data_IF_514019661780
#
_entry.id   IF_514019661780
#
_cell.length_a   1.000
_cell.length_b   1.000
_cell.length_c   1.000
_cell.angle_alpha   90.00
_cell.angle_beta   90.00
_cell.angle_gamma   90.00
#
_symmetry.space_group_name_H-M   'P 1'
#
loop_
_entity.id
_entity.type
_entity.pdbx_description
1 polymer ?
#
# COMPACT_ATOMS: atom_id res chain seq x y z
N UNK A 1 -89.20 -10.22 36.68
CA UNK A 1 -89.40 -8.67 36.08
C UNK A 1 -88.78 -8.23 34.93
N UNK A 2 -89.20 -7.59 33.87
CA UNK A 2 -89.15 -7.15 32.64
C UNK A 2 -88.51 -5.97 32.09
N UNK A 3 -87.42 -5.86 31.16
CA UNK A 3 -86.73 -4.95 30.18
C UNK A 3 -87.10 -3.61 30.30
N UNK A 4 -86.42 -2.33 30.78
CA UNK A 4 -85.58 -2.26 29.25
C UNK A 4 -84.30 -1.81 28.94
N UNK A 5 -83.88 -1.16 27.26
CA UNK A 5 -82.79 -0.79 27.11
C UNK A 5 -81.89 0.81 27.07
N UNK A 6 -80.63 0.78 26.56
CA UNK A 6 -80.10 1.95 26.05
C UNK A 6 -79.38 2.77 26.88
N UNK A 7 -77.88 3.28 26.81
CA UNK A 7 -77.67 4.16 25.63
C UNK A 7 -75.88 3.59 25.28
N UNK A 8 -75.77 4.63 24.06
CA UNK A 8 -74.23 4.59 23.77
C UNK A 8 -73.47 5.83 24.01
N UNK A 9 -72.38 5.29 24.57
CA UNK A 9 -71.36 6.38 24.35
C UNK A 9 -69.86 5.79 23.64
N UNK A 10 -69.17 5.47 22.76
CA UNK A 10 -67.90 5.32 21.78
C UNK A 10 -67.18 6.43 22.92
N UNK A 11 -66.08 6.40 23.48
CA UNK A 11 -64.88 7.26 23.53
C UNK A 11 -63.58 6.29 23.34
N UNK A 12 -62.76 6.48 22.70
CA UNK A 12 -61.61 5.97 22.01
C UNK A 12 -60.48 5.91 23.48
N UNK A 13 -59.67 5.04 23.53
CA UNK A 13 -58.60 5.36 24.45
C UNK A 13 -57.77 4.06 23.89
N UNK A 14 -56.41 4.82 23.23
CA UNK A 14 -55.44 4.72 22.70
C UNK A 14 -54.42 4.31 23.72
N UNK A 15 -54.10 3.20 24.19
CA UNK A 15 -52.90 2.96 25.17
C UNK A 15 -51.92 2.16 24.82
N UNK A 16 -50.39 2.89 24.90
CA UNK A 16 -49.33 2.59 24.01
C UNK A 16 -48.66 1.43 24.28
N UNK A 17 -48.60 0.56 22.96
CA UNK A 17 -47.84 -0.82 23.45
C UNK A 17 -45.79 0.01 23.31
N UNK A 18 -45.62 -0.33 24.62
CA UNK A 18 -43.92 -0.01 24.74
C UNK A 18 -43.05 -1.29 24.05
N UNK A 19 -42.63 -0.61 22.91
CA UNK A 19 -41.56 -1.19 22.29
C UNK A 19 -39.69 -0.82 22.43
N UNK A 20 -39.52 -1.77 23.19
CA UNK A 20 -37.98 -1.23 23.68
C UNK A 20 -36.89 -1.67 22.19
N UNK A 21 -36.95 -0.79 21.58
CA UNK A 21 -35.86 -0.90 20.12
C UNK A 21 -34.82 -0.96 21.08
N UNK A 22 -33.97 -2.01 21.04
CA UNK A 22 -32.81 -2.53 21.40
C UNK A 22 -32.04 -2.19 19.91
N UNK A 23 -31.21 -0.48 20.14
CA UNK A 23 -30.39 -0.44 18.76
C UNK A 23 -29.19 -1.21 18.69
N UNK A 24 -28.77 -2.37 18.34
CA UNK A 24 -27.66 -2.79 18.10
C UNK A 24 -26.47 -1.84 16.99
N UNK A 25 -25.91 -1.10 17.55
CA UNK A 25 -25.34 -0.77 16.98
C UNK A 25 -24.29 -1.85 16.64
N UNK A 26 -24.42 -2.33 15.25
CA UNK A 26 -23.31 -3.66 14.99
C UNK A 26 -22.09 -2.28 14.37
N UNK A 27 -21.20 -2.29 14.95
CA UNK A 27 -19.93 -1.63 14.35
C UNK A 27 -19.47 -2.55 13.24
N UNK A 28 -20.03 -2.31 12.06
CA UNK A 28 -19.63 -3.32 11.13
C UNK A 28 -18.07 -2.36 10.48
N UNK A 29 -17.35 -3.21 11.04
CA UNK A 29 -15.88 -3.42 10.79
C UNK A 29 -15.99 -3.22 9.01
N UNK A 30 -15.56 -2.18 8.76
CA UNK A 30 -15.55 -1.93 7.14
C UNK A 30 -13.89 -2.97 7.23
N UNK A 31 -14.30 -4.22 5.93
CA UNK A 31 -13.16 -4.38 5.38
C UNK A 31 -11.58 -3.68 5.31
N UNK A 32 -10.55 -4.09 5.83
CA UNK A 32 -9.49 -3.45 6.04
C UNK A 32 -9.42 -3.73 4.52
N UNK A 33 -9.40 -1.89 3.65
CA UNK A 33 -9.15 -1.73 2.01
C UNK A 33 -7.64 -2.81 2.20
N UNK A 34 -7.35 -3.08 1.60
CA UNK A 34 -6.14 -3.57 0.82
C UNK A 34 -5.38 -2.20 0.06
N UNK A 35 -4.59 -1.43 0.52
CA UNK A 35 -4.16 -0.02 0.36
C UNK A 35 -3.94 -0.26 -0.68
N UNK A 36 -4.95 0.20 -1.48
CA UNK A 36 -4.19 0.62 -2.98
C UNK A 36 -2.97 1.34 -3.28
N UNK A 37 -2.13 0.55 -3.61
CA UNK A 37 -0.55 1.20 -4.34
C UNK A 37 -0.24 1.59 -6.02
N UNK A 38 0.15 2.94 -6.27
CA UNK A 38 0.68 3.65 -7.70
C UNK A 38 1.66 2.99 -8.10
N UNK A 39 2.15 2.69 -9.30
CA UNK A 39 3.36 2.68 -9.59
C UNK A 39 4.01 3.53 -10.21
N UNK A 40 4.57 3.35 -9.62
CA UNK A 40 5.80 4.85 -10.35
C UNK A 40 7.23 4.43 -10.85
N UNK A 41 7.33 3.32 -10.98
CA UNK A 41 8.69 2.53 -12.09
C UNK A 41 9.03 3.54 -13.27
N UNK A 42 7.90 3.45 -14.17
CA UNK A 42 8.12 4.48 -15.66
C UNK A 42 8.41 5.66 -15.00
N UNK A 43 7.93 6.63 -13.77
CA UNK A 43 8.39 8.13 -13.54
C UNK A 43 9.74 7.77 -13.01
N UNK A 44 10.22 6.88 -12.33
CA UNK A 44 11.58 6.77 -11.32
C UNK A 44 12.49 6.52 -12.43
N UNK A 45 12.60 5.23 -13.22
CA UNK A 45 13.39 4.81 -13.90
C UNK A 45 14.91 5.19 -14.78
N UNK A 46 13.70 6.90 -15.32
CA UNK A 46 14.86 7.71 -16.37
C UNK A 46 15.40 8.26 -15.34
N UNK A 47 15.37 8.63 -14.05
CA UNK A 47 15.83 9.56 -13.37
C UNK A 47 16.85 8.83 -12.81
N UNK A 48 17.15 7.41 -12.27
CA UNK A 48 17.71 6.42 -11.30
C UNK A 48 18.93 6.01 -12.76
N UNK A 49 17.95 5.87 -14.22
CA UNK A 49 19.22 5.78 -14.83
C UNK A 49 20.26 7.12 -15.47
N UNK A 50 19.55 7.72 -14.93
CA UNK A 50 20.23 9.63 -15.32
C UNK A 50 21.36 9.71 -14.38
N UNK A 51 21.30 9.24 -12.74
CA UNK A 51 22.35 9.19 -11.77
C UNK A 51 23.38 8.23 -12.84
N UNK A 52 22.67 6.34 -12.79
CA UNK A 52 23.75 5.72 -12.79
C UNK A 52 24.96 6.30 -14.67
N UNK A 53 24.57 6.82 -15.40
CA UNK A 53 24.84 7.00 -16.63
C UNK A 53 26.22 8.21 -16.34
N UNK A 54 25.37 9.07 -14.94
CA UNK A 54 26.75 9.89 -14.69
C UNK A 54 28.16 9.16 -13.82
N UNK A 55 27.91 8.05 -13.77
CA UNK A 55 28.68 7.24 -13.03
C UNK A 55 29.59 6.02 -14.21
N UNK A 56 28.98 5.98 -14.97
CA UNK A 56 29.82 5.15 -16.09
C UNK A 56 29.03 3.61 -15.69
N UNK A 57 28.02 3.53 -14.98
CA UNK A 57 26.96 2.50 -14.71
C UNK A 57 25.94 2.17 -15.61
N UNK A 58 25.74 0.78 -16.21
CA UNK A 58 24.88 0.32 -17.10
C UNK A 58 23.55 0.36 -16.72
N UNK A 59 22.20 0.97 -17.40
CA UNK A 59 21.10 1.23 -16.97
C UNK A 59 20.17 0.20 -16.65
N UNK A 60 18.95 0.43 -15.32
CA UNK A 60 18.44 -0.59 -15.10
C UNK A 60 17.07 -0.93 -16.28
N UNK A 61 16.26 -1.33 -16.13
CA UNK A 61 14.82 -1.89 -16.94
C UNK A 61 13.89 -1.84 -15.77
N UNK A 62 12.62 -1.75 -15.90
CA UNK A 62 11.74 -1.73 -15.49
C UNK A 62 11.14 -3.53 -14.98
N UNK A 63 11.64 -3.95 -13.97
CA UNK A 63 11.61 -4.87 -13.42
C UNK A 63 9.98 -5.49 -13.13
N UNK A 64 9.16 -6.42 -13.78
CA UNK A 64 7.83 -6.11 -12.83
C UNK A 64 8.03 -7.24 -11.62
N UNK A 65 8.86 -8.18 -11.58
CA UNK A 65 8.94 -8.74 -9.72
C UNK A 65 9.74 -7.60 -8.83
N UNK A 66 10.78 -6.93 -9.22
CA UNK A 66 10.53 -5.81 -8.02
C UNK A 66 9.64 -4.79 -8.23
N UNK A 67 9.03 -4.50 -9.05
CA UNK A 67 7.65 -3.60 -9.05
C UNK A 67 6.67 -4.20 -7.98
N UNK A 68 5.99 -5.15 -8.26
CA UNK A 68 5.35 -5.82 -6.80
C UNK A 68 6.00 -6.23 -5.89
N UNK A 69 6.95 -6.49 -5.74
CA UNK A 69 8.13 -6.22 -4.40
C UNK A 69 7.85 -4.93 -3.95
N UNK A 70 8.39 -3.68 -4.32
CA UNK A 70 7.71 -2.31 -4.06
C UNK A 70 6.82 -1.97 -3.89
N UNK A 71 5.46 -2.42 -4.53
CA UNK A 71 4.10 -2.09 -4.38
C UNK A 71 3.83 -3.09 -3.00
N UNK A 72 3.86 -4.15 -2.50
CA UNK A 72 4.05 -4.94 -1.48
C UNK A 72 4.20 -4.28 -0.03
N UNK A 73 5.71 -3.69 -0.18
CA UNK A 73 6.18 -2.85 0.95
C UNK A 73 5.69 -1.38 1.11
N UNK A 74 5.14 -1.01 0.25
CA UNK A 74 4.62 0.39 0.25
C UNK A 74 3.66 0.32 1.19
N UNK A 75 2.37 -0.37 0.72
CA UNK A 75 1.12 -0.91 0.97
C UNK A 75 1.35 -1.82 2.78
N UNK A 76 2.73 -2.32 2.81
CA UNK A 76 3.06 -2.73 4.51
C UNK A 76 2.98 -1.35 5.15
N UNK A 77 4.27 -0.53 4.75
CA UNK A 77 4.16 0.45 5.33
C UNK A 77 3.00 1.76 5.90
N UNK A 78 2.19 1.75 4.32
CA UNK A 78 1.09 2.47 4.51
C UNK A 78 0.22 1.91 5.40
N UNK A 79 -0.72 0.34 5.80
CA UNK A 79 -1.22 -0.38 6.57
C UNK A 79 -0.50 -0.03 8.09
N UNK A 80 0.77 -0.11 8.11
CA UNK A 80 1.49 0.15 9.25
C UNK A 80 1.36 1.70 9.76
N UNK A 81 1.26 2.52 9.20
CA UNK A 81 1.71 4.00 9.34
C UNK A 81 3.12 3.91 9.93
N UNK A 82 3.90 3.20 9.43
CA UNK A 82 5.47 3.17 9.85
C UNK A 82 6.56 2.94 8.92
N UNK A 83 7.72 3.70 8.41
CA UNK A 83 8.62 3.30 7.72
C UNK A 83 9.64 2.30 8.28
N UNK A 84 9.07 0.75 7.74
CA UNK A 84 10.39 -0.17 8.17
C UNK A 84 10.61 -1.10 6.99
N UNK A 85 11.79 -0.96 7.10
CA UNK A 85 11.71 -2.66 6.46
C UNK A 85 11.45 -4.16 6.67
N UNK A 86 10.70 -4.26 8.13
CA UNK A 86 10.65 -5.49 8.91
C UNK A 86 9.63 -5.37 9.50
N UNK A 87 8.07 -5.59 8.75
CA UNK A 87 6.66 -4.97 8.81
C UNK A 87 5.57 -6.29 9.59
N UNK A 88 5.14 -6.71 10.88
CA UNK A 88 4.33 -7.79 10.88
C UNK A 88 5.44 -9.08 11.10
N UNK A 89 4.91 -9.98 11.96
CA UNK A 89 5.61 -11.29 13.07
C UNK A 89 6.24 -11.86 12.39
N UNK A 90 6.33 -12.16 10.91
CA UNK A 90 6.67 -12.99 9.83
C UNK A 90 7.80 -12.54 8.72
N UNK A 91 8.34 -11.90 8.59
CA UNK A 91 8.86 -11.11 7.13
C UNK A 91 9.75 -10.16 7.18
N UNK A 92 11.20 -10.73 7.72
CA UNK A 92 12.19 -9.82 7.15
C UNK A 92 12.10 -9.53 5.54
N UNK A 93 13.63 -8.39 5.37
CA UNK A 93 13.78 -8.35 3.42
C UNK A 93 14.09 -9.33 2.93
N UNK A 94 14.74 -10.42 3.29
CA UNK A 94 15.08 -11.43 3.01
C UNK A 94 13.77 -12.79 2.42
N UNK A 95 12.96 -12.77 3.91
CA UNK A 95 12.27 -13.43 3.27
C UNK A 95 10.95 -12.79 2.51
N UNK A 96 10.95 -11.89 2.45
CA UNK A 96 9.87 -11.01 1.50
C UNK A 96 10.18 -11.01 -0.17
N UNK A 97 11.62 -10.82 0.04
CA UNK A 97 12.32 -11.19 -1.74
C UNK A 97 12.00 -12.85 -1.93
N UNK A 98 12.63 -13.66 -0.91
CA UNK A 98 12.18 -14.81 -1.67
C UNK A 98 10.72 -15.14 -1.59
N UNK A 99 10.08 -15.18 -0.80
CA UNK A 99 8.84 -15.29 -0.83
C UNK A 99 8.18 -15.35 -2.20
N UNK A 100 8.00 -13.85 -2.55
CA UNK A 100 7.44 -13.00 -4.14
C UNK A 100 8.77 -13.40 -4.95
N UNK A 101 9.78 -14.40 -4.91
CA UNK A 101 10.22 -14.68 -6.45
C UNK A 101 11.45 -13.89 -6.80
N UNK A 102 11.55 -12.59 -6.16
CA UNK A 102 12.82 -11.76 -6.88
C UNK A 102 13.98 -12.05 -6.32
N UNK A 103 15.03 -12.26 -7.67
CA UNK A 103 15.93 -12.84 -8.06
C UNK A 103 16.76 -12.01 -6.87
N UNK A 104 17.85 -12.28 -6.04
CA UNK A 104 19.28 -12.59 -5.24
C UNK A 104 20.11 -12.19 -5.89
N UNK A 105 21.61 -11.31 -6.12
CA UNK A 105 21.12 -9.90 -4.51
C UNK A 105 19.87 -9.31 -4.77
N UNK A 106 19.36 -8.55 -4.57
CA UNK A 106 18.56 -7.60 -4.41
C UNK A 106 18.77 -6.35 -3.09
N UNK A 107 18.52 -5.35 -3.31
CA UNK A 107 18.27 -4.03 -2.38
C UNK A 107 17.14 -3.36 -2.49
N UNK A 108 16.46 -2.32 -1.12
CA UNK A 108 15.22 -1.68 -1.00
C UNK A 108 15.64 -0.51 -0.60
N UNK A 109 15.33 0.62 -1.13
CA UNK A 109 15.17 2.23 -0.31
C UNK A 109 13.35 2.35 0.22
N UNK A 110 13.33 2.76 0.81
CA UNK A 110 12.15 3.09 1.70
C UNK A 110 11.92 4.36 2.04
N UNK A 111 10.97 5.35 1.65
CA UNK A 111 10.66 6.66 2.11
C UNK A 111 9.20 6.85 2.52
N UNK A 112 9.09 8.11 3.32
CA UNK A 112 7.60 8.77 3.23
C UNK A 112 7.76 10.22 3.57
N UNK A 113 6.22 10.66 3.42
CA UNK A 113 6.15 11.70 3.30
C UNK A 113 6.88 12.80 2.33
N UNK A 114 6.99 12.32 1.14
CA UNK A 114 7.33 12.94 -0.66
C UNK A 114 6.29 13.08 -1.28
N UNK A 115 5.83 14.35 -2.17
CA UNK A 115 4.74 14.43 -2.61
C UNK A 115 4.72 13.76 -3.74
N UNK A 116 6.43 13.44 -4.37
CA UNK A 116 6.25 13.18 -5.68
C UNK A 116 7.23 12.14 -5.86
N UNK A 117 7.76 11.52 -7.28
CA UNK A 117 8.70 10.50 -7.26
C UNK A 117 9.70 11.41 -7.13
N UNK A 118 9.68 12.39 -7.95
CA UNK A 118 11.25 13.51 -8.14
C UNK A 118 11.78 13.51 -6.52
N UNK A 119 10.70 13.66 -5.63
CA UNK A 119 11.16 14.12 -3.93
C UNK A 119 11.56 12.85 -3.52
N UNK A 120 10.83 11.95 -3.51
CA UNK A 120 11.37 10.75 -3.28
C UNK A 120 12.30 9.90 -3.86
N UNK A 121 13.32 10.13 -5.08
CA UNK A 121 14.28 9.77 -5.79
C UNK A 121 15.25 10.21 -5.12
N UNK A 122 15.02 11.94 -5.23
CA UNK A 122 15.71 12.82 -4.38
C UNK A 122 16.35 12.92 -3.28
N UNK A 123 15.55 12.31 -2.36
CA UNK A 123 15.43 12.14 -0.94
C UNK A 123 16.17 10.25 -0.96
N UNK A 124 16.18 9.50 -1.67
CA UNK A 124 17.18 8.76 -1.70
C UNK A 124 18.90 8.81 -2.39
N UNK A 125 19.08 9.82 -3.06
CA UNK A 125 20.19 10.24 -3.97
C UNK A 125 21.00 11.07 -2.54
N UNK A 126 20.35 11.83 -1.76
CA UNK A 126 20.94 12.34 -0.63
C UNK A 126 21.31 11.41 0.80
N UNK A 127 20.60 10.32 0.78
CA UNK A 127 21.23 9.53 1.89
C UNK A 127 22.25 9.01 1.22
N UNK A 128 23.07 8.60 1.60
CA UNK A 128 24.39 7.91 1.16
C UNK A 128 24.26 6.00 1.11
N UNK A 129 23.30 5.55 2.22
CA UNK A 129 22.91 4.52 2.12
C UNK A 129 22.30 3.76 1.31
N UNK A 130 21.48 4.10 0.30
CA UNK A 130 20.00 4.75 -0.63
C UNK A 130 20.62 4.73 -1.79
N UNK A 131 21.51 5.64 -1.85
CA UNK A 131 22.71 6.01 -3.20
C UNK A 131 23.52 4.97 -3.25
N UNK A 132 23.87 4.24 -2.70
CA UNK A 132 24.89 3.10 -2.66
C UNK A 132 24.11 1.74 -2.95
N UNK A 133 22.62 1.98 -2.76
CA UNK A 133 21.90 0.72 -3.53
C UNK A 133 21.34 1.04 -4.80
N UNK A 134 21.46 2.14 -5.06
CA UNK A 134 21.25 2.37 -6.52
C UNK A 134 22.02 2.29 -7.44
N UNK A 135 23.65 2.44 -6.91
CA UNK A 135 24.75 2.08 -7.65
C UNK A 135 25.39 1.05 -7.65
N UNK A 136 24.68 0.05 -7.15
CA UNK A 136 24.65 -1.32 -6.87
C UNK A 136 24.93 -2.64 -8.27
N UNK A 137 25.25 -3.14 -8.12
CA UNK A 137 25.50 -4.34 -9.53
C UNK A 137 23.81 -4.84 -9.91
N UNK A 138 22.69 -3.91 -10.06
CA UNK A 138 21.79 -4.45 -10.60
C UNK A 138 21.30 -4.46 -11.69
N UNK A 139 20.37 -4.56 -12.46
CA UNK A 139 19.67 -4.83 -13.20
C UNK A 139 18.03 -4.73 -13.60
N UNK A 140 17.66 -4.81 -13.05
CA UNK A 140 16.16 -4.45 -12.49
C UNK A 140 15.68 -3.56 -11.45
N UNK A 141 14.69 -2.59 -11.81
CA UNK A 141 14.25 -1.65 -10.75
C UNK A 141 12.81 -1.89 -10.78
N UNK A 142 11.88 -1.86 -9.50
CA UNK A 142 10.79 -1.31 -9.44
C UNK A 142 10.56 -0.45 -8.30
N UNK A 143 9.36 0.79 -8.03
CA UNK A 143 9.44 1.95 -7.11
C UNK A 143 7.33 2.02 -7.31
N UNK A 144 7.12 2.15 -5.87
CA UNK A 144 5.81 1.97 -5.93
C UNK A 144 5.48 3.03 -4.43
N UNK A 145 4.26 3.57 -4.59
CA UNK A 145 3.71 4.69 -3.32
C UNK A 145 2.37 3.81 -2.92
N UNK A 146 2.55 4.37 -1.75
CA UNK A 146 0.90 3.64 -1.10
C UNK A 146 0.78 5.06 0.15
N UNK A 147 -0.70 5.25 0.42
CA UNK A 147 -1.12 6.26 0.98
C UNK A 147 -2.39 5.08 1.96
N UNK A 148 -2.74 5.68 3.07
CA UNK A 148 -3.73 4.98 3.96
C UNK A 148 -4.64 6.47 4.61
N UNK A 149 -6.02 6.57 4.44
CA UNK A 149 -6.31 7.58 5.32
C UNK A 149 -6.66 7.64 7.11
N UNK A 150 -6.53 6.40 7.36
CA UNK A 150 -5.84 6.32 8.78
C UNK A 150 -4.39 6.85 9.19
N UNK A 151 -3.89 7.20 8.52
CA UNK A 151 -2.57 7.85 8.50
C UNK A 151 -2.78 9.43 7.98
N UNK A 152 -3.37 9.83 8.13
CA UNK A 152 -3.95 10.96 7.21
C UNK A 152 -3.34 11.19 6.58
N UNK A 153 -3.44 10.70 5.19
CA UNK A 153 -2.69 9.95 3.45
C UNK A 153 -1.53 10.29 3.54
N UNK A 154 -0.72 10.52 4.41
CA UNK A 154 0.84 10.13 4.18
C UNK A 154 1.55 9.09 3.38
N UNK A 155 2.59 9.99 2.56
CA UNK A 155 3.02 8.93 1.22
C UNK A 155 3.44 7.58 1.65
N UNK A 156 4.04 6.53 1.66
CA UNK A 156 5.01 5.30 1.52
C UNK A 156 5.73 4.93 0.69
N UNK A 157 6.48 5.53 -0.23
CA UNK A 157 7.39 5.16 -0.85
C UNK A 157 8.51 3.70 -0.87
N UNK A 158 8.33 2.72 -1.71
CA UNK A 158 9.35 2.27 -1.89
C UNK A 158 10.08 1.57 -3.12
N UNK A 159 11.68 1.54 -3.27
CA UNK A 159 12.30 1.08 -4.26
C UNK A 159 12.85 -0.27 -3.95
N UNK A 160 12.78 -1.44 -5.05
CA UNK A 160 13.41 -2.98 -4.77
C UNK A 160 13.87 -3.21 -6.42
N UNK A 161 15.52 -2.94 -6.00
CA UNK A 161 16.56 -3.56 -7.01
C UNK A 161 16.61 -4.81 -6.66
N UNK A 162 16.90 -5.16 -8.51
CA UNK A 162 16.92 -7.15 -8.35
C UNK A 162 18.35 -7.15 -9.80
N UNK A 163 18.57 -8.59 -10.00
CA UNK A 163 19.38 -9.31 -10.71
C UNK A 163 18.65 -9.59 -11.69
N UNK A 164 17.22 -9.22 -12.17
CA UNK A 164 16.58 -10.01 -12.95
C UNK A 164 17.35 -10.06 -14.40
N UNK A 165 17.58 -11.18 -15.07
CA UNK A 165 18.32 -11.13 -16.32
C UNK A 165 17.26 -10.83 -17.75
N UNK A 166 17.47 -10.26 -18.04
CA UNK A 166 17.30 -9.25 -18.92
C UNK A 166 16.15 -10.36 -20.21
N UNK A 167 14.92 -10.30 -20.06
CA UNK A 167 13.90 -10.79 -20.95
C UNK A 167 14.11 -10.90 -22.97
N UNK A 168 15.05 -11.14 -23.11
CA UNK A 168 14.72 -11.30 -24.45
C UNK A 168 13.56 -11.48 -24.90
N UNK A 169 13.12 -10.60 -26.07
CA UNK A 169 12.17 -11.27 -26.97
C UNK A 169 12.32 -12.09 -27.77
N UNK A 170 11.72 -13.30 -27.79
CA UNK A 170 12.48 -14.41 -28.91
C UNK A 170 12.01 -12.89 -30.03
N UNK A 171 13.58 -13.15 -30.84
CA UNK A 171 13.27 -12.52 -32.21
C UNK A 171 12.55 -14.29 -32.34
N UNK A 172 11.71 -14.52 -33.30
CA UNK A 172 11.19 -14.89 -34.63
C UNK A 172 11.64 -14.79 -35.67
#
# INVERSE_FOLDING_TARGET
MDHPVTRRFLLAGSGSLLLLSGCSVTTTLAPIETGSATDMTDAALPMVNSLRRKKGLSSLFSDPVAANAARDQAIRMARYGRMSHDLGSDRTFLARMKRMKVPLPAAENIATGQDSTEEAVTAWIRSKKHLDNMLGPFSGLGVAVASNAGTGNRPFWAMVLSNTPPRFPFRA
#
